data_IF_203714269100
#
_entry.id   IF_203714269100
#
_cell.length_a   1.000
_cell.length_b   1.000
_cell.length_c   1.000
_cell.angle_alpha   90.00
_cell.angle_beta   90.00
_cell.angle_gamma   90.00
#
_symmetry.space_group_name_H-M   'P 1'
#
loop_
_entity.id
_entity.type
_entity.pdbx_description
1 polymer ?
#
# COMPACT_ATOMS: atom_id res chain seq x y z
N UNK A 1 -2.96 -3.12 -6.70
CA UNK A 1 -3.10 -1.62 -7.98
C UNK A 1 -4.59 -1.27 -8.01
N UNK A 2 -4.37 0.04 -8.76
CA UNK A 2 -5.17 0.44 -9.59
C UNK A 2 -5.27 0.72 -10.86
N UNK A 3 -6.21 0.51 -11.72
CA UNK A 3 -6.15 0.89 -13.10
C UNK A 3 -6.41 2.37 -13.28
N UNK A 4 -6.35 2.96 -14.62
CA UNK A 4 -6.37 3.96 -14.75
C UNK A 4 -8.16 4.66 -14.54
N UNK A 5 -8.49 3.45 -15.08
CA UNK A 5 -10.50 3.30 -15.47
C UNK A 5 -10.72 2.98 -13.73
N UNK A 6 -9.93 3.19 -12.60
CA UNK A 6 -10.40 3.00 -11.02
C UNK A 6 -10.95 1.73 -10.66
N UNK A 7 -10.54 0.47 -11.55
CA UNK A 7 -10.73 -0.69 -10.90
C UNK A 7 -9.63 -1.61 -10.53
N UNK A 8 -9.55 -1.84 -9.07
CA UNK A 8 -9.06 -2.33 -8.67
C UNK A 8 -8.19 -3.72 -8.50
N UNK A 9 -7.41 -3.85 -8.52
CA UNK A 9 -6.89 -5.16 -9.30
C UNK A 9 -5.77 -5.67 -8.19
N UNK A 10 -5.10 -6.84 -7.74
CA UNK A 10 -3.94 -7.52 -6.73
C UNK A 10 -3.14 -7.85 -7.59
N UNK A 11 -2.40 -7.24 -8.13
CA UNK A 11 -1.48 -7.68 -8.75
C UNK A 11 -0.51 -8.75 -8.74
N UNK A 12 0.45 -8.78 -7.51
CA UNK A 12 0.74 -9.74 -6.49
C UNK A 12 0.70 -9.88 -5.45
N UNK A 13 1.13 -10.74 -4.54
CA UNK A 13 1.35 -11.40 -3.45
C UNK A 13 2.59 -12.29 -3.44
N UNK A 14 3.23 -12.60 -2.19
CA UNK A 14 4.61 -13.07 -1.67
C UNK A 14 4.30 -13.34 -0.21
N UNK A 15 5.17 -14.46 0.02
CA UNK A 15 4.96 -15.16 1.12
C UNK A 15 6.56 -15.07 2.08
N UNK A 16 6.86 -14.15 3.05
CA UNK A 16 8.15 -13.61 3.56
C UNK A 16 8.17 -13.51 4.72
N UNK A 17 9.30 -14.50 5.53
CA UNK A 17 9.18 -14.32 6.85
C UNK A 17 9.51 -12.85 7.61
N UNK A 18 9.73 -11.92 7.03
CA UNK A 18 10.18 -11.11 7.16
C UNK A 18 9.73 -9.60 6.16
N UNK A 19 9.52 -8.94 6.47
CA UNK A 19 8.96 -7.17 5.02
C UNK A 19 10.25 -6.65 5.20
N UNK A 20 11.22 -6.57 3.98
CA UNK A 20 12.35 -6.27 3.54
C UNK A 20 12.10 -5.48 2.58
N UNK A 21 12.65 -4.67 1.78
CA UNK A 21 12.69 -3.58 0.46
C UNK A 21 13.08 -4.35 -0.67
N UNK A 22 14.25 -5.84 -0.31
CA UNK A 22 14.62 -6.59 -1.29
C UNK A 22 13.17 -7.60 -1.48
N UNK A 23 12.70 -7.82 -1.03
CA UNK A 23 11.08 -8.66 -0.93
C UNK A 23 10.36 -8.07 -1.73
N UNK A 24 10.10 -6.59 -1.44
CA UNK A 24 9.49 -5.65 -2.58
C UNK A 24 9.90 -5.60 -3.64
N UNK A 25 11.42 -5.52 -4.19
CA UNK A 25 12.05 -4.97 -5.03
C UNK A 25 11.66 -6.41 -5.74
N UNK A 26 12.21 -8.08 -5.57
CA UNK A 26 11.68 -9.22 -6.15
C UNK A 26 10.47 -9.18 -6.78
N UNK A 27 8.79 -8.61 -5.93
CA UNK A 27 7.60 -8.70 -6.23
C UNK A 27 7.29 -7.40 -7.31
N UNK A 28 7.86 -6.33 -7.54
CA UNK A 28 8.31 -5.19 -8.06
C UNK A 28 8.81 -6.23 -9.49
N UNK A 29 10.04 -6.89 -9.82
CA UNK A 29 10.44 -7.50 -10.96
C UNK A 29 9.51 -8.39 -11.14
N UNK A 30 8.93 -9.17 -10.48
CA UNK A 30 7.81 -10.24 -10.86
C UNK A 30 6.48 -9.74 -11.51
N UNK A 31 6.02 -8.81 -10.99
CA UNK A 31 5.46 -8.10 -11.94
C UNK A 31 5.02 -7.00 -13.12
N UNK A 32 6.38 -6.64 -12.85
CA UNK A 32 7.51 -6.17 -14.52
C UNK A 32 7.71 -7.53 -15.65
N UNK A 33 7.93 -8.89 -15.21
CA UNK A 33 7.90 -9.56 -15.68
C UNK A 33 6.31 -10.03 -16.73
N UNK A 34 5.38 -10.02 -15.49
CA UNK A 34 4.48 -10.49 -15.90
C UNK A 34 3.28 -9.39 -17.22
N UNK A 35 4.40 -8.42 -17.40
CA UNK A 35 3.51 -7.45 -18.22
C UNK A 35 3.06 -6.23 -18.02
N UNK A 36 3.24 -5.94 -16.34
CA UNK A 36 3.09 -4.09 -16.14
C UNK A 36 4.48 -3.23 -16.65
N UNK A 37 3.81 -2.72 -17.35
CA UNK A 37 5.45 -1.82 -18.01
C UNK A 37 5.11 -0.58 -17.57
N UNK A 38 3.96 0.54 -16.83
CA UNK A 38 4.02 1.52 -16.35
C UNK A 38 3.49 1.57 -14.46
N UNK A 39 3.71 1.80 -13.71
CA UNK A 39 3.34 2.21 -12.70
C UNK A 39 3.46 3.76 -12.16
N UNK A 40 2.18 4.80 -12.33
CA UNK A 40 2.32 6.54 -12.12
C UNK A 40 2.83 6.33 -10.60
N UNK A 41 2.84 5.28 -9.11
CA UNK A 41 2.16 5.62 -7.74
C UNK A 41 2.74 4.91 -7.13
N UNK A 42 3.69 4.03 -6.31
CA UNK A 42 3.46 3.60 -5.65
C UNK A 42 3.72 4.26 -3.48
N UNK A 43 2.33 3.69 -3.08
CA UNK A 43 1.86 3.91 -1.54
C UNK A 43 2.55 2.81 -0.72
N UNK A 44 3.31 3.12 -0.23
CA UNK A 44 4.18 2.15 1.11
C UNK A 44 3.49 2.88 3.24
N UNK A 45 3.65 2.27 3.72
CA UNK A 45 3.55 2.37 4.85
C UNK A 45 5.16 2.91 5.55
N UNK A 46 6.21 3.35 4.86
CA UNK A 46 7.34 3.11 5.35
C UNK A 46 8.44 2.87 5.31
N UNK A 47 8.33 1.53 4.79
CA UNK A 47 9.53 1.00 5.05
C UNK A 47 11.17 0.91 4.26
N UNK A 48 11.67 1.21 5.37
CA UNK A 48 13.56 1.50 4.71
C UNK A 48 13.52 0.89 3.52
N UNK A 49 14.62 2.00 2.56
CA UNK A 49 14.96 1.25 1.08
C UNK A 49 13.59 1.10 0.28
N UNK A 50 12.12 1.29 0.70
CA UNK A 50 11.54 1.04 -0.10
C UNK A 50 11.31 1.91 -1.28
N UNK A 51 11.36 3.49 -1.31
CA UNK A 51 11.34 4.16 -1.83
C UNK A 51 12.85 3.99 -3.24
N UNK A 52 13.78 3.61 -3.01
CA UNK A 52 14.80 3.59 -3.77
C UNK A 52 14.59 1.74 -4.10
N UNK A 53 13.96 0.84 -4.04
CA UNK A 53 13.35 -0.35 -4.42
C UNK A 53 12.49 0.25 -5.55
N UNK A 54 11.50 0.79 -5.42
CA UNK A 54 10.65 1.80 -6.60
C UNK A 54 11.60 2.57 -7.40
N UNK A 55 12.58 3.30 -7.83
CA UNK A 55 13.44 4.00 -8.51
C UNK A 55 13.76 2.70 -8.99
N UNK A 56 14.12 1.98 -8.31
CA UNK A 56 15.57 1.14 -9.33
C UNK A 56 14.34 0.30 -10.13
N UNK A 57 13.15 -0.23 -10.09
CA UNK A 57 12.25 -0.59 -10.62
C UNK A 57 11.60 -0.23 -11.65
N UNK A 58 11.23 1.06 -11.68
CA UNK A 58 10.19 2.07 -12.11
C UNK A 58 10.64 2.87 -11.67
N UNK A 59 11.74 3.74 -12.21
CA UNK A 59 12.38 5.07 -12.38
C UNK A 59 11.18 6.39 -12.60
N UNK A 60 10.23 6.18 -13.59
CA UNK A 60 8.88 7.03 -12.97
C UNK A 60 8.12 6.79 -12.80
N UNK A 61 7.73 6.15 -11.79
CA UNK A 61 7.28 6.00 -10.58
C UNK A 61 7.09 7.07 -9.37
N UNK A 62 6.31 7.47 -9.32
CA UNK A 62 6.36 8.63 -8.07
C UNK A 62 6.30 7.34 -6.66
N UNK A 63 6.92 7.51 -5.44
CA UNK A 63 6.56 6.86 -4.25
C UNK A 63 5.96 8.27 -3.42
N UNK A 64 5.05 7.76 -2.60
CA UNK A 64 4.18 7.95 -1.73
C UNK A 64 3.95 7.22 -0.53
N UNK A 65 4.53 8.44 0.67
CA UNK A 65 4.24 7.65 1.97
C UNK A 65 3.11 7.70 2.80
N UNK A 66 2.72 6.65 3.10
CA UNK A 66 1.29 6.36 4.25
C UNK A 66 0.94 7.45 5.02
N UNK A 67 0.55 8.86 4.93
CA UNK A 67 -0.35 9.36 5.80
C UNK A 67 -0.78 8.78 6.99
N UNK A 68 -1.97 7.56 6.69
CA UNK A 68 -2.19 7.08 8.22
C UNK A 68 -0.99 6.20 9.01
N UNK A 69 0.08 5.85 8.41
CA UNK A 69 0.76 4.97 8.85
C UNK A 69 2.15 6.39 9.56
N UNK A 70 1.90 7.26 8.70
CA UNK A 70 2.32 8.32 9.75
C UNK A 70 2.44 9.02 10.67
N UNK A 71 0.92 9.41 10.56
CA UNK A 71 0.13 9.88 11.65
C UNK A 71 -0.01 8.67 13.04
N UNK A 72 0.20 7.49 12.52
CA UNK A 72 0.18 6.40 13.86
C UNK A 72 1.82 6.89 13.96
N UNK A 73 3.21 6.58 13.38
CA UNK A 73 3.96 6.92 13.95
C UNK A 73 4.03 7.95 14.45
N UNK A 74 3.61 9.45 14.64
CA UNK A 74 3.80 10.30 15.27
C UNK A 74 2.97 10.21 16.43
N UNK A 75 2.33 9.65 16.96
CA UNK A 75 1.43 8.99 17.29
C UNK A 75 1.78 7.81 18.81
N UNK A 76 2.57 7.44 18.43
CA UNK A 76 3.76 6.94 19.67
C UNK A 76 4.71 7.39 20.41
N UNK A 77 4.91 8.72 19.85
CA UNK A 77 5.80 9.88 20.22
C UNK A 77 5.25 10.71 21.03
N UNK A 78 3.62 11.13 21.01
CA UNK A 78 3.60 12.10 21.67
C UNK A 78 1.82 11.03 22.82
N UNK A 79 2.20 12.32 24.17
CA UNK A 79 1.46 12.00 25.41
C UNK A 79 -0.03 11.52 25.09
N UNK A 80 -0.99 10.42 25.30
CA UNK A 80 -2.26 10.35 25.03
C UNK A 80 -3.01 11.71 25.59
N UNK A 81 -2.73 12.39 26.24
CA UNK A 81 -3.94 13.87 26.65
C UNK A 81 -3.94 14.26 25.36
N UNK A 82 -2.55 14.74 24.76
CA UNK A 82 -2.54 15.60 23.54
C UNK A 82 -2.63 14.95 22.26
N UNK A 83 -2.45 13.77 22.38
CA UNK A 83 -2.74 13.36 20.87
C UNK A 83 -4.05 13.62 19.77
N UNK A 84 -4.93 14.05 20.16
CA UNK A 84 -6.26 14.62 19.73
C UNK A 84 -6.36 15.77 18.89
N UNK A 85 -5.27 16.56 19.55
CA UNK A 85 -4.73 18.13 19.28
C UNK A 85 -3.98 17.92 18.57
N UNK A 86 -2.90 17.22 18.48
CA UNK A 86 -1.62 17.52 17.52
C UNK A 86 -2.05 16.33 16.35
N UNK A 87 -2.77 15.07 16.38
CA UNK A 87 -3.37 14.74 14.91
C UNK A 87 -4.16 15.40 14.76
N UNK A 88 -4.93 16.17 15.40
CA UNK A 88 -6.12 17.07 14.57
C UNK A 88 -5.31 18.26 13.36
N UNK A 89 -4.28 19.05 13.92
CA UNK A 89 -3.14 19.57 13.06
C UNK A 89 -3.02 19.17 12.30
N UNK A 90 -2.20 17.86 12.71
CA UNK A 90 -1.48 17.19 11.29
C UNK A 90 -2.37 16.91 9.84
N UNK A 91 -3.58 16.91 10.31
CA UNK A 91 -4.31 16.56 9.08
C UNK A 91 -4.83 17.80 8.30
N UNK A 92 -4.37 18.95 8.92
CA UNK A 92 -4.64 19.92 7.95
C UNK A 92 -3.41 20.30 6.93
N UNK A 93 -2.07 19.50 7.35
CA UNK A 93 -0.92 19.05 6.56
C UNK A 93 -1.69 18.56 5.14
N UNK A 94 -1.85 17.15 5.23
CA UNK A 94 -2.50 16.48 4.20
C UNK A 94 -3.66 16.94 3.70
N UNK A 95 -4.62 17.15 4.19
CA UNK A 95 -5.61 17.86 3.83
C UNK A 95 -5.71 19.56 3.06
N UNK A 96 -4.56 19.88 3.18
CA UNK A 96 -4.60 21.09 2.16
C UNK A 96 -4.79 20.86 0.55
N UNK A 97 -5.15 22.47 0.26
CA UNK A 97 -5.69 22.04 -1.20
C UNK A 97 -4.44 21.96 -2.15
N UNK A 98 -3.38 22.59 -2.16
CA UNK A 98 -2.13 22.16 -2.49
C UNK A 98 -0.83 21.81 -1.96
N UNK A 99 0.23 21.59 -2.67
CA UNK A 99 1.33 21.42 -1.98
C UNK A 99 2.21 22.39 -1.17
N UNK A 100 2.22 23.44 -1.74
CA UNK A 100 3.12 24.79 -1.08
C UNK A 100 2.09 24.94 0.56
N UNK A 101 0.62 25.10 0.63
CA UNK A 101 0.09 25.36 1.80
C UNK A 101 0.10 23.87 2.84
N UNK A 102 0.51 22.05 2.42
CA UNK A 102 0.88 21.31 2.85
C UNK A 102 2.25 21.92 3.83
N UNK A 103 3.12 22.09 2.95
CA UNK A 103 4.52 22.31 3.48
C UNK A 103 4.11 23.52 4.59
N UNK A 104 3.87 24.77 4.47
CA UNK A 104 3.62 25.76 5.38
C UNK A 104 2.95 25.33 6.50
N UNK A 105 1.97 24.28 6.57
CA UNK A 105 1.19 23.72 7.65
C UNK A 105 2.02 22.99 8.45
N UNK A 106 3.17 21.98 7.74
CA UNK A 106 3.85 20.99 8.12
C UNK A 106 4.94 21.88 9.21
N UNK A 107 5.33 23.15 8.40
CA UNK A 107 6.23 23.73 9.24
C UNK A 107 5.52 24.54 10.44
N UNK A 108 4.37 25.02 10.18
CA UNK A 108 4.01 25.81 11.44
C UNK A 108 3.83 24.37 12.32
N UNK A 109 2.80 23.32 12.08
CA UNK A 109 2.93 21.87 12.95
C UNK A 109 4.37 21.72 13.79
N UNK A 110 5.27 21.62 12.91
CA UNK A 110 6.48 21.40 13.93
C UNK A 110 7.03 22.48 14.91
N UNK A 111 6.75 23.86 14.28
CA UNK A 111 7.43 25.08 15.30
C UNK A 111 6.65 24.85 16.33
N UNK A 112 5.43 24.54 16.31
CA UNK A 112 4.10 24.39 17.47
C UNK A 112 4.59 23.21 18.40
N UNK A 113 4.89 21.93 17.96
CA UNK A 113 4.76 20.97 18.59
C UNK A 113 6.69 20.47 18.63
N UNK A 114 7.63 20.68 18.17
CA UNK A 114 8.93 20.18 17.74
C UNK A 114 9.71 20.39 19.04
N UNK A 115 9.64 21.86 20.06
CA UNK A 115 10.13 21.64 20.69
C UNK A 115 9.43 21.09 22.18
N UNK A 116 8.71 20.52 22.37
CA UNK A 116 7.99 19.14 23.06
C UNK A 116 8.28 17.71 22.70
N UNK A 117 7.83 17.56 21.38
CA UNK A 117 8.24 16.32 20.82
C UNK A 117 9.43 16.51 20.43
N UNK A 118 10.56 16.31 19.87
CA UNK A 118 11.71 16.94 19.49
C UNK A 118 12.12 15.71 17.92
N UNK A 119 11.23 14.31 18.65
CA UNK A 119 11.68 13.28 17.95
C UNK A 119 10.74 13.19 16.13
N UNK A 120 9.40 14.53 16.65
CA UNK A 120 8.75 14.62 15.32
C UNK A 120 9.60 15.25 13.61
N UNK A 121 10.39 16.11 14.46
CA UNK A 121 11.27 16.98 12.88
C UNK A 121 12.17 15.39 12.12
N UNK A 122 13.03 14.45 12.90
CA UNK A 122 13.47 13.60 12.46
C UNK A 122 12.60 12.48 11.41
N UNK A 123 11.10 12.43 11.96
CA UNK A 123 10.47 11.28 11.66
C UNK A 123 10.03 12.12 10.33
N UNK A 124 9.71 13.32 9.50
CA UNK A 124 9.31 14.06 8.37
C UNK A 124 10.28 14.29 7.80
N UNK A 125 11.53 14.34 8.41
CA UNK A 125 13.38 14.55 7.59
C UNK A 125 12.96 13.20 6.96
N UNK A 126 12.75 12.23 7.13
CA UNK A 126 13.32 10.80 7.01
C UNK A 126 12.28 10.38 5.57
N UNK A 127 11.17 11.31 5.20
CA UNK A 127 9.98 10.69 4.31
C UNK A 127 9.39 12.12 3.68
N UNK A 128 10.60 12.85 3.58
CA UNK A 128 10.29 14.20 2.91
C UNK A 128 9.71 14.11 1.66
N UNK A 129 10.37 13.44 0.88
CA UNK A 129 10.27 13.36 -0.68
C UNK A 129 9.41 12.55 -1.36
N UNK A 130 9.03 11.64 -0.03
CA UNK A 130 8.06 10.92 -0.58
C UNK A 130 6.26 11.32 0.06
N UNK A 131 6.33 12.19 0.40
CA UNK A 131 5.68 13.47 1.16
C UNK A 131 4.21 13.85 0.68
N UNK A 132 4.11 14.27 -0.20
CA UNK A 132 3.37 14.78 -1.16
C UNK A 132 3.54 14.86 -2.83
N UNK A 133 3.86 13.25 -3.00
CA UNK A 133 3.66 12.93 -4.36
C UNK A 133 2.12 12.58 -5.09
N UNK A 134 1.39 12.41 -3.61
CA UNK A 134 -0.01 12.38 -4.01
C UNK A 134 -0.46 14.01 -4.89
N UNK A 135 0.09 15.18 -4.54
CA UNK A 135 -0.34 16.39 -4.95
C UNK A 135 -0.26 16.30 -6.73
N UNK A 136 0.89 15.46 -7.21
CA UNK A 136 0.81 15.16 -8.50
C UNK A 136 0.17 14.87 -9.89
N UNK A 137 -1.24 14.40 -8.85
CA UNK A 137 -2.38 13.36 -8.92
C UNK A 137 -4.02 14.83 -8.72
N UNK A 138 -4.45 14.93 -10.11
CA UNK A 138 -5.89 15.12 -9.55
C UNK A 138 -6.70 15.03 -8.52
N UNK A 139 -7.02 16.05 -8.24
CA UNK A 139 -7.49 16.41 -6.62
C UNK A 139 -8.83 15.04 -5.73
N UNK A 140 -9.70 14.75 -7.28
CA UNK A 140 -10.88 13.76 -7.10
C UNK A 140 -10.12 12.09 -6.57
N UNK A 141 -8.92 12.06 -7.15
CA UNK A 141 -8.32 10.75 -6.13
C UNK A 141 -7.22 10.57 -5.38
N UNK A 142 -6.87 11.70 -4.61
CA UNK A 142 -5.37 12.45 -3.63
C UNK A 142 -5.88 11.04 -2.41
N UNK A 143 -7.60 11.60 -2.13
CA UNK A 143 -8.01 10.56 -0.85
C UNK A 143 -7.57 9.31 -0.90
N UNK A 144 -7.68 8.49 -2.18
CA UNK A 144 -7.39 7.07 -2.81
C UNK A 144 -5.98 6.80 -2.44
N UNK A 145 -5.31 7.73 -2.89
CA UNK A 145 -3.29 7.57 -3.31
C UNK A 145 -2.74 7.61 -1.91
N UNK A 146 -2.75 8.93 -0.96
CA UNK A 146 -2.47 9.37 -0.05
C UNK A 146 -2.04 8.06 1.63
N UNK A 147 -2.87 7.48 1.36
CA UNK A 147 -3.51 5.83 1.81
C UNK A 147 -3.36 4.68 1.40
N UNK A 148 -2.50 3.85 2.30
CA UNK A 148 -2.71 2.19 2.35
C UNK A 148 -4.25 1.51 2.94
N UNK A 149 -4.84 2.21 3.26
CA UNK A 149 -6.06 1.75 3.19
C UNK A 149 -7.20 0.60 2.32
N UNK A 150 -6.66 0.82 1.32
CA UNK A 150 -7.21 -0.85 0.49
C UNK A 150 -6.46 -1.72 0.48
N UNK A 151 -5.04 -2.06 0.75
CA UNK A 151 -4.37 -3.10 1.08
C UNK A 151 -4.68 -3.17 2.41
N UNK A 152 -4.75 -2.58 3.56
CA UNK A 152 -4.64 -3.01 4.99
C UNK A 152 -6.12 -3.46 4.87
N UNK A 153 -7.52 -3.01 3.94
CA UNK A 153 -8.76 -3.82 4.38
C UNK A 153 -8.79 -5.11 3.28
N UNK A 154 -7.98 -5.30 1.99
CA UNK A 154 -7.90 -6.90 1.65
C UNK A 154 -6.99 -7.52 2.63
N UNK A 155 -5.96 -6.89 3.00
CA UNK A 155 -5.20 -7.83 4.33
C UNK A 155 -6.16 -8.67 5.79
N UNK A 156 -6.71 -7.50 6.21
CA UNK A 156 -7.90 -7.72 7.64
C UNK A 156 -8.31 -9.01 6.69
N UNK A 157 -9.38 -8.85 5.62
CA UNK A 157 -9.94 -9.80 5.60
C UNK A 157 -9.29 -11.14 5.51
N UNK A 158 -8.10 -11.34 4.60
CA UNK A 158 -7.10 -12.68 4.56
C UNK A 158 -6.74 -13.01 5.98
N UNK A 159 -6.67 -12.20 6.75
CA UNK A 159 -6.14 -12.33 8.23
C UNK A 159 -7.55 -13.10 9.24
N UNK A 160 -8.30 -12.34 8.39
CA UNK A 160 -9.62 -12.71 9.69
C UNK A 160 -9.84 -14.35 9.06
N UNK A 161 -10.01 -14.47 7.54
CA UNK A 161 -10.26 -16.21 7.36
C UNK A 161 -9.12 -17.09 7.00
N UNK A 162 -7.90 -16.19 7.53
CA UNK A 162 -6.55 -17.47 7.85
C UNK A 162 -6.71 -17.94 9.55
N UNK A 163 -7.27 -16.80 10.39
CA UNK A 163 -7.80 -17.49 11.54
C UNK A 163 -8.43 -18.14 11.99
N UNK A 164 -9.34 -18.52 11.07
CA UNK A 164 -10.54 -19.91 11.19
C UNK A 164 -9.90 -20.80 10.68
N UNK A 165 -9.03 -20.71 10.36
CA UNK A 165 -7.97 -22.33 9.78
C UNK A 165 -7.32 -22.59 10.80
N UNK A 166 -6.99 -21.54 11.51
CA UNK A 166 -6.08 -21.69 13.09
C UNK A 166 -4.54 -22.18 12.81
N UNK A 167 -4.23 -23.33 11.74
CA UNK A 167 -3.14 -23.81 11.62
C UNK A 167 -3.01 -24.51 9.90
N UNK A 168 -1.74 -24.07 9.40
CA UNK A 168 -1.24 -24.20 8.21
C UNK A 168 -0.32 -25.18 8.22
N UNK A 169 -0.51 -26.77 7.81
CA UNK A 169 0.94 -28.15 7.76
C UNK A 169 2.23 -27.63 7.14
N UNK A 170 2.23 -26.63 6.49
CA UNK A 170 3.60 -26.17 5.52
C UNK A 170 3.07 -24.73 4.69
N UNK A 171 4.06 -24.12 4.01
CA UNK A 171 4.15 -23.11 3.36
C UNK A 171 3.19 -23.73 2.20
N UNK A 172 3.30 -24.44 1.53
CA UNK A 172 2.51 -24.55 -0.15
C UNK A 172 1.08 -24.83 0.32
N UNK A 173 0.50 -25.09 1.80
CA UNK A 173 -1.20 -25.25 2.43
C UNK A 173 -0.97 -23.62 2.85
N UNK A 174 -0.32 -23.01 3.04
CA UNK A 174 -0.66 -21.05 3.39
C UNK A 174 -0.89 -20.79 2.16
N UNK A 175 -0.22 -21.13 1.23
CA UNK A 175 0.32 -20.17 -0.16
C UNK A 175 -0.85 -20.41 -1.16
N UNK A 176 -1.51 -22.10 -0.91
CA UNK A 176 -2.49 -22.26 -1.99
C UNK A 176 -4.07 -21.30 -0.57
N UNK A 177 -3.81 -21.46 -0.05
CA UNK A 177 -4.96 -20.30 0.63
C UNK A 177 -4.82 -19.14 0.52
N UNK A 178 -3.93 -18.26 0.32
CA UNK A 178 -3.76 -16.63 0.00
C UNK A 178 -4.14 -16.86 -1.91
N UNK A 179 -3.47 -17.99 -2.24
CA UNK A 179 -4.11 -17.64 -3.88
C UNK A 179 -5.23 -17.92 -3.74
N UNK A 180 -6.53 -19.02 -2.96
CA UNK A 180 -7.71 -19.12 -3.08
C UNK A 180 -8.84 -18.21 -2.88
N UNK A 181 -7.95 -17.15 -1.87
CA UNK A 181 -8.54 -15.98 -1.22
C UNK A 181 -8.56 -14.79 -2.36
N UNK A 182 -7.48 -14.47 -3.35
CA UNK A 182 -7.41 -13.64 -4.05
C UNK A 182 -8.07 -13.75 -5.48
N UNK A 183 -8.08 -15.34 -5.61
CA UNK A 183 -9.16 -15.73 -7.26
C UNK A 183 -9.93 -15.39 -7.43
N UNK A 184 -10.80 -15.13 -6.01
CA UNK A 184 -12.44 -14.52 -6.29
C UNK A 184 -12.54 -13.18 -6.69
N UNK A 185 -11.51 -12.18 -6.43
CA UNK A 185 -11.13 -10.54 -6.35
C UNK A 185 -10.95 -10.46 -7.61
N UNK A 186 -9.74 -11.38 -8.08
CA UNK A 186 -9.18 -11.32 -9.71
C UNK A 186 -9.92 -11.65 -10.36
N UNK A 187 -11.33 -12.69 -10.18
CA UNK A 187 -12.63 -12.73 -11.32
C UNK A 187 -13.62 -12.17 -11.76
N UNK A 188 -13.38 -11.51 -10.41
CA UNK A 188 -14.15 -10.15 -10.61
C UNK A 188 -14.27 -8.68 -11.70
N UNK A 189 -12.80 -8.78 -11.62
CA UNK A 189 -11.83 -7.86 -12.53
C UNK A 189 -11.42 -8.51 -13.66
N UNK A 190 -11.65 -7.59 -15.03
CA UNK A 190 -11.60 -8.32 -16.41
C UNK A 190 -10.52 -8.56 -16.47
N UNK A 191 -9.74 -9.96 -15.81
CA UNK A 191 -8.20 -10.56 -15.74
C UNK A 191 -7.97 -10.75 -17.61
N UNK A 192 -7.80 -9.89 -18.23
CA UNK A 192 -7.44 -10.08 -19.89
C UNK A 192 -5.55 -9.66 -19.37
N UNK A 193 -5.51 -8.96 -18.20
CA UNK A 193 -3.96 -8.53 -18.71
C UNK A 193 -3.27 -8.98 -17.55
N UNK A 194 -3.27 -9.81 -16.47
CA UNK A 194 -2.51 -10.16 -15.78
C UNK A 194 -2.70 -11.54 -15.14
N UNK A 195 -1.54 -12.53 -15.76
CA UNK A 195 -1.73 -14.08 -15.93
C UNK A 195 -1.34 -14.19 -14.55
N UNK A 196 -2.14 -15.37 -13.82
CA UNK A 196 -1.40 -15.65 -12.39
C UNK A 196 -0.31 -16.07 -12.07
N UNK A 197 0.70 -16.41 -11.22
CA UNK A 197 2.13 -16.97 -11.16
C UNK A 197 2.05 -18.10 -12.42
N UNK A 198 2.68 -18.66 -12.27
CA UNK A 198 3.10 -19.72 -13.38
C UNK A 198 2.37 -21.33 -12.55
N UNK A 199 2.89 -21.38 -11.49
CA UNK A 199 3.07 -22.43 -10.59
C UNK A 199 1.59 -22.79 -10.05
N UNK A 200 0.89 -21.66 -10.04
CA UNK A 200 -0.69 -21.64 -9.88
C UNK A 200 -1.91 -21.92 -10.91
N UNK A 201 -1.56 -21.34 -12.14
CA UNK A 201 -2.25 -21.90 -13.48
C UNK A 201 -2.95 -23.15 -13.21
N UNK A 202 -2.06 -24.41 -12.91
CA UNK A 202 -2.66 -25.46 -13.13
C UNK A 202 -3.84 -26.01 -11.79
N UNK A 203 -3.64 -25.44 -10.82
CA UNK A 203 -4.63 -25.17 -9.65
C UNK A 203 -6.06 -24.44 -10.34
N UNK A 204 -5.66 -23.43 -10.86
CA UNK A 204 -6.96 -22.70 -11.46
C UNK A 204 -7.86 -23.23 -11.90
N UNK A 205 -7.50 -23.89 -13.19
CA UNK A 205 -8.05 -25.09 -14.63
C UNK A 205 -8.71 -26.60 -13.88
N UNK A 206 -7.95 -26.67 -12.78
CA UNK A 206 -8.66 -27.79 -12.10
C UNK A 206 -10.10 -27.75 -11.02
N UNK A 207 -10.04 -26.78 -10.03
CA UNK A 207 -11.18 -25.74 -9.31
C UNK A 207 -11.99 -24.73 -10.24
N UNK A 208 -11.92 -24.33 -11.10
CA UNK A 208 -12.70 -23.40 -11.98
C UNK A 208 -13.88 -23.88 -12.84
N UNK A 209 -14.67 -24.48 -12.57
CA UNK A 209 -16.13 -24.85 -13.68
C UNK A 209 -16.64 -23.40 -13.79
N UNK A 210 -16.50 -22.24 -14.95
CA UNK A 210 -17.37 -21.33 -14.81
C UNK A 210 -18.73 -21.54 -14.78
N UNK A 211 -19.61 -20.60 -14.22
CA UNK A 211 -20.28 -21.04 -14.02
C UNK A 211 -21.45 -20.84 -15.43
N UNK A 212 -22.09 -21.70 -15.23
CA UNK A 212 -23.27 -22.19 -16.55
C UNK A 212 -24.02 -21.20 -16.58
N UNK A 213 -24.01 -20.41 -17.93
CA UNK A 213 -24.57 -19.59 -18.32
C UNK A 213 -26.07 -20.38 -18.45
N UNK A 214 -27.39 -20.28 -17.98
CA UNK A 214 -28.55 -20.33 -18.26
C UNK A 214 -29.01 -19.65 -18.96
N UNK A 215 -29.09 -19.88 -19.96
CA UNK A 215 -30.29 -18.96 -20.89
C UNK A 215 -31.40 -18.79 -20.12
#
# INVERSE_FOLDING_TARGET
GITPDGTREVLDYALYPTETAANYEEMMESIKKRGVKQVLLFASDGLAGMRDAVKRQFPEAEHQQCWVHLSRTVARYIRNKDRKEVLGDLKSVYRASYEDEAGKALAEFLSKYGKRYPKLAGIFERVKESLYSFYKFPEAIRKSIYTTNMIERSNKGLKHKSKVKEQFPNEDSLDRFVCCYFVPILSGCNVASVKPPPKYYNCLKKNFKPPINKM
#
